data_IF_928225656691
#
_entry.id   IF_928225656691
#
_cell.length_a   1.000
_cell.length_b   1.000
_cell.length_c   1.000
_cell.angle_alpha   90.00
_cell.angle_beta   90.00
_cell.angle_gamma   90.00
#
_symmetry.space_group_name_H-M   'P 1'
#
loop_
_entity.id
_entity.type
_entity.pdbx_description
1 polymer ?
#
# COMPACT_ATOMS: atom_id res chain seq x y z
N UNK A 1 -53.15 -42.95 -19.67
CA UNK A 1 -52.22 -42.55 -17.94
C UNK A 1 -51.55 -42.72 -17.37
N UNK A 2 -50.13 -42.98 -17.89
CA UNK A 2 -48.87 -43.37 -17.22
C UNK A 2 -48.16 -41.98 -18.06
N UNK A 3 -48.47 -40.94 -18.82
CA UNK A 3 -47.39 -39.87 -19.00
C UNK A 3 -47.31 -38.53 -18.23
N UNK A 4 -48.39 -38.68 -17.10
CA UNK A 4 -48.48 -37.37 -16.39
C UNK A 4 -48.16 -37.50 -14.93
N UNK A 5 -47.26 -38.24 -14.80
CA UNK A 5 -46.58 -38.39 -13.21
C UNK A 5 -45.21 -37.96 -13.20
N UNK A 6 -44.39 -37.89 -14.35
CA UNK A 6 -43.28 -37.95 -13.78
C UNK A 6 -42.92 -36.32 -14.82
N UNK A 7 -43.66 -35.05 -14.60
CA UNK A 7 -43.33 -33.21 -14.56
C UNK A 7 -43.64 -33.26 -13.26
N UNK A 8 -43.71 -33.68 -11.91
CA UNK A 8 -43.53 -32.63 -10.50
C UNK A 8 -42.39 -33.42 -9.35
N UNK A 9 -41.34 -33.85 -10.17
CA UNK A 9 -40.28 -34.11 -9.14
C UNK A 9 -38.82 -33.60 -9.76
N UNK A 10 -38.62 -32.92 -10.40
CA UNK A 10 -37.14 -32.33 -10.52
C UNK A 10 -36.99 -30.78 -9.51
N UNK A 11 -36.38 -30.71 -9.01
CA UNK A 11 -35.83 -29.57 -7.96
C UNK A 11 -35.74 -28.53 -8.63
N UNK A 12 -36.52 -27.25 -8.66
CA UNK A 12 -36.84 -26.16 -8.99
C UNK A 12 -35.94 -25.10 -8.67
N UNK A 13 -34.59 -25.75 -8.07
CA UNK A 13 -33.77 -24.87 -7.21
C UNK A 13 -32.57 -24.16 -8.47
N UNK A 14 -32.50 -24.59 -9.51
CA UNK A 14 -31.20 -24.22 -10.69
C UNK A 14 -31.70 -22.59 -11.10
N UNK A 15 -32.99 -22.32 -10.79
CA UNK A 15 -33.27 -21.14 -11.46
C UNK A 15 -32.62 -19.89 -10.05
N UNK A 16 -32.59 -20.10 -9.03
CA UNK A 16 -31.89 -19.37 -7.60
C UNK A 16 -30.77 -19.14 -8.00
N UNK A 17 -29.84 -20.52 -8.09
CA UNK A 17 -28.66 -20.40 -8.53
C UNK A 17 -28.12 -19.39 -9.37
N UNK A 18 -28.73 -19.60 -10.27
CA UNK A 18 -28.60 -18.96 -11.52
C UNK A 18 -28.63 -17.13 -11.56
N UNK A 19 -29.46 -16.84 -10.47
CA UNK A 19 -29.85 -15.62 -9.82
C UNK A 19 -28.42 -14.75 -8.96
N UNK A 20 -28.08 -16.31 -8.31
CA UNK A 20 -27.19 -15.36 -7.17
C UNK A 20 -25.85 -15.22 -8.11
N UNK A 21 -25.52 -15.69 -9.29
CA UNK A 21 -24.32 -15.57 -10.32
C UNK A 21 -24.39 -14.46 -10.68
N UNK A 22 -25.71 -14.47 -11.16
CA UNK A 22 -25.91 -12.80 -12.38
C UNK A 22 -25.73 -11.97 -11.53
N UNK A 23 -26.18 -11.87 -9.71
CA UNK A 23 -26.08 -10.48 -9.59
C UNK A 23 -24.37 -10.35 -8.96
N UNK A 24 -23.92 -11.67 -8.45
CA UNK A 24 -22.50 -11.05 -8.38
C UNK A 24 -22.09 -10.26 -9.74
N UNK A 25 -22.14 -11.36 -10.69
CA UNK A 25 -21.29 -10.61 -12.05
C UNK A 25 -22.23 -9.08 -12.45
N UNK A 26 -23.29 -8.68 -12.17
CA UNK A 26 -23.58 -7.73 -12.35
C UNK A 26 -23.29 -6.56 -11.47
N UNK A 27 -23.03 -6.75 -10.30
CA UNK A 27 -21.82 -6.04 -9.06
C UNK A 27 -20.60 -5.71 -9.89
N UNK A 28 -20.04 -6.74 -10.17
CA UNK A 28 -18.10 -6.72 -10.37
C UNK A 28 -18.44 -5.61 -11.51
N UNK A 29 -19.28 -6.17 -12.62
CA UNK A 29 -19.48 -5.66 -13.92
C UNK A 29 -19.63 -3.65 -13.46
N UNK A 30 -20.65 -3.10 -12.75
CA UNK A 30 -20.91 -2.10 -12.50
C UNK A 30 -19.30 -1.44 -11.39
N UNK A 31 -18.56 -2.41 -10.72
CA UNK A 31 -17.46 -1.78 -10.26
C UNK A 31 -16.53 -1.53 -10.83
N UNK A 32 -16.55 -2.28 -11.83
CA UNK A 32 -15.19 -2.21 -13.18
C UNK A 32 -15.44 -1.20 -13.66
N UNK A 33 -16.84 -0.99 -14.12
CA UNK A 33 -17.29 0.14 -15.13
C UNK A 33 -17.18 1.79 -14.33
N UNK A 34 -17.72 2.06 -12.96
CA UNK A 34 -17.13 2.65 -12.57
C UNK A 34 -15.58 3.27 -12.22
N UNK A 35 -14.86 1.97 -12.11
CA UNK A 35 -13.00 2.32 -11.41
C UNK A 35 -13.07 2.26 -12.63
N UNK A 36 -13.39 2.33 -13.79
CA UNK A 36 -12.80 2.50 -15.20
C UNK A 36 -12.92 4.20 -15.47
N UNK A 37 -14.43 5.04 -15.16
CA UNK A 37 -14.45 6.51 -15.15
C UNK A 37 -13.82 6.85 -14.27
N UNK A 38 -13.14 6.39 -12.97
CA UNK A 38 -12.50 7.14 -12.42
C UNK A 38 -10.85 7.10 -12.58
N UNK A 39 -10.36 5.91 -12.97
CA UNK A 39 -8.81 5.96 -13.72
C UNK A 39 -9.28 6.83 -14.98
N UNK A 40 -9.71 6.63 -15.81
CA UNK A 40 -9.95 7.77 -17.05
C UNK A 40 -9.49 9.46 -16.58
N UNK A 41 -9.79 9.63 -15.29
CA UNK A 41 -9.28 10.99 -14.74
C UNK A 41 -8.79 11.12 -14.02
N UNK A 42 -8.10 10.12 -13.60
CA UNK A 42 -6.46 10.10 -12.84
C UNK A 42 -5.27 10.25 -13.56
N UNK A 43 -4.59 11.58 -13.26
CA UNK A 43 -3.43 11.82 -13.97
C UNK A 43 -2.00 11.24 -13.27
N UNK A 44 -1.62 10.33 -14.45
CA UNK A 44 -0.53 9.66 -13.70
C UNK A 44 1.07 10.18 -13.96
N UNK A 45 1.81 10.76 -12.79
CA UNK A 45 2.65 11.96 -12.88
C UNK A 45 4.13 10.57 -12.51
N UNK A 46 5.43 10.54 -12.81
CA UNK A 46 5.94 9.86 -13.07
C UNK A 46 7.42 11.01 -12.72
N UNK A 47 8.40 10.61 -11.37
CA UNK A 47 9.18 11.40 -11.17
C UNK A 47 10.46 10.62 -11.37
N UNK A 48 11.04 11.08 -12.11
CA UNK A 48 12.65 10.58 -12.31
C UNK A 48 13.52 11.00 -11.76
N UNK A 49 14.83 10.28 -11.37
CA UNK A 49 15.78 11.35 -11.00
C UNK A 49 16.55 9.95 -10.11
N UNK A 50 18.55 10.06 -9.86
CA UNK A 50 19.14 9.47 -9.53
C UNK A 50 18.86 8.98 -7.27
N UNK A 51 19.23 8.19 -7.18
CA UNK A 51 18.88 7.57 -6.16
C UNK A 51 18.77 8.51 -4.96
N UNK A 52 18.27 8.64 -3.82
CA UNK A 52 18.37 9.77 -2.81
C UNK A 52 18.26 11.29 -2.91
N UNK A 53 17.59 11.63 -4.84
CA UNK A 53 17.77 12.67 -5.39
C UNK A 53 15.99 13.17 -4.61
N UNK A 54 15.72 12.86 -3.44
CA UNK A 54 14.44 13.66 -2.65
C UNK A 54 12.77 13.35 -3.03
N UNK A 55 12.94 12.13 -4.06
CA UNK A 55 11.77 12.05 -4.90
C UNK A 55 10.60 11.84 -3.89
N UNK A 56 10.66 11.12 -2.86
CA UNK A 56 10.38 10.27 -1.78
C UNK A 56 9.69 11.90 -0.82
N UNK A 57 10.23 12.91 -0.80
CA UNK A 57 9.94 14.09 -0.35
C UNK A 57 8.85 15.15 -1.13
N UNK A 58 8.83 15.09 -2.65
CA UNK A 58 8.17 15.72 -3.24
C UNK A 58 6.97 14.82 -3.30
N UNK A 59 6.74 13.84 -2.96
CA UNK A 59 5.15 13.27 -3.41
C UNK A 59 4.86 13.02 -1.56
N UNK A 60 5.42 13.33 -1.04
CA UNK A 60 5.18 13.50 0.47
C UNK A 60 4.37 14.53 0.77
N UNK A 61 5.03 16.05 0.17
CA UNK A 61 4.93 17.28 0.27
C UNK A 61 3.94 17.53 -0.49
N UNK A 62 3.38 16.62 -1.41
CA UNK A 62 1.82 16.51 -2.78
C UNK A 62 0.83 16.00 -1.43
N UNK A 63 1.36 14.93 -0.51
CA UNK A 63 0.18 13.98 -0.35
C UNK A 63 -0.19 15.17 0.93
N UNK A 64 0.55 16.29 1.87
CA UNK A 64 0.39 17.14 2.77
C UNK A 64 -0.65 18.39 2.40
N UNK A 65 -0.16 18.77 0.74
CA UNK A 65 -1.08 19.63 0.49
C UNK A 65 -2.57 19.51 -0.26
N UNK A 66 -2.22 18.21 -0.82
CA UNK A 66 -3.50 17.56 -1.66
C UNK A 66 -4.64 16.54 -0.43
N UNK A 67 -3.66 16.27 0.00
CA UNK A 67 -4.71 14.15 0.82
C UNK A 67 -5.07 14.78 2.37
N UNK A 68 -5.10 15.92 2.76
CA UNK A 68 -5.68 16.07 4.22
C UNK A 68 -4.26 15.78 5.05
N UNK A 69 -3.14 15.76 5.04
CA UNK A 69 -2.03 15.05 5.31
C UNK A 69 -1.98 13.70 5.74
N UNK A 70 -1.21 13.21 6.79
CA UNK A 70 -1.06 11.75 7.00
C UNK A 70 -1.86 11.26 8.30
N UNK A 71 -2.25 10.14 7.60
CA UNK A 71 -3.08 9.58 9.30
C UNK A 71 -2.58 9.29 10.45
N UNK A 72 -2.87 8.81 11.34
CA UNK A 72 -2.48 8.66 12.84
C UNK A 72 -1.39 7.59 12.99
N UNK A 73 -2.15 6.39 11.92
CA UNK A 73 -1.60 5.06 11.57
C UNK A 73 -0.33 4.83 11.14
N UNK A 74 -0.51 5.94 9.87
CA UNK A 74 0.92 6.08 8.39
C UNK A 74 1.64 7.37 9.53
N UNK A 75 1.92 8.10 10.73
CA UNK A 75 2.29 8.83 11.46
C UNK A 75 3.10 7.77 12.43
N UNK A 76 2.35 6.08 12.76
CA UNK A 76 3.29 5.39 13.57
C UNK A 76 4.44 4.61 12.67
N UNK A 77 3.57 4.64 11.33
CA UNK A 77 4.82 3.19 11.02
C UNK A 77 6.12 4.89 10.45
N UNK A 78 6.11 5.98 10.28
CA UNK A 78 6.99 6.91 10.05
C UNK A 78 7.52 6.92 11.32
N UNK A 79 7.00 7.09 12.67
CA UNK A 79 8.09 7.00 13.47
C UNK A 79 9.14 5.73 13.70
N UNK A 80 8.66 4.69 13.52
CA UNK A 80 9.79 3.32 12.94
C UNK A 80 10.58 3.39 12.13
N UNK A 81 10.35 3.99 11.08
CA UNK A 81 11.69 4.67 9.84
C UNK A 81 12.74 5.66 10.41
N UNK A 82 12.11 6.64 11.69
CA UNK A 82 12.39 7.64 11.60
C UNK A 82 14.12 7.19 12.79
N UNK A 83 13.49 6.31 13.75
CA UNK A 83 14.35 5.02 14.52
C UNK A 83 15.22 4.42 14.05
N UNK A 84 15.03 3.84 12.84
CA UNK A 84 15.94 3.29 11.92
C UNK A 84 17.01 4.04 11.10
N UNK A 85 16.71 4.68 10.45
CA UNK A 85 17.26 6.19 9.99
C UNK A 85 18.25 6.50 11.37
N UNK A 86 17.53 7.17 12.03
CA UNK A 86 18.49 7.41 13.24
C UNK A 86 19.66 6.10 13.73
N UNK A 87 19.53 5.16 13.67
CA UNK A 87 20.66 4.54 14.38
C UNK A 87 21.59 3.69 13.26
N UNK A 88 21.06 3.73 11.81
CA UNK A 88 22.01 3.54 10.90
C UNK A 88 22.89 4.69 10.26
N UNK A 89 22.00 6.13 10.78
CA UNK A 89 23.46 7.14 10.73
C UNK A 89 24.26 7.08 11.72
N UNK A 90 24.08 6.94 12.68
CA UNK A 90 24.73 6.70 14.23
C UNK A 90 25.81 5.33 13.74
N UNK A 91 25.60 4.67 13.62
CA UNK A 91 26.68 2.84 13.25
C UNK A 91 27.36 3.71 12.03
N UNK A 92 27.06 4.37 10.98
CA UNK A 92 27.69 5.24 9.30
C UNK A 92 28.16 5.57 9.80
N UNK A 93 28.42 6.97 11.21
CA UNK A 93 29.22 7.72 11.72
C UNK A 93 30.52 6.68 12.61
N UNK A 94 29.70 6.08 13.57
CA UNK A 94 30.87 5.01 13.98
C UNK A 94 31.86 4.47 13.26
N UNK A 95 31.21 3.54 12.50
CA UNK A 95 32.05 2.67 11.55
C UNK A 95 33.46 4.34 10.39
N UNK A 96 32.84 5.37 10.29
CA UNK A 96 33.55 6.32 9.32
C UNK A 96 34.86 6.96 10.40
N UNK A 97 35.00 7.18 11.52
CA UNK A 97 35.46 7.63 12.65
C UNK A 97 36.34 6.26 13.01
N UNK A 98 36.00 5.26 12.86
CA UNK A 98 37.15 4.39 12.79
C UNK A 98 37.67 4.35 12.04
N UNK A 99 37.27 4.60 10.49
CA UNK A 99 38.05 4.27 9.02
C UNK A 99 38.93 5.53 9.13
N UNK A 100 38.35 6.37 9.83
CA UNK A 100 39.26 7.56 9.45
C UNK A 100 40.37 7.95 10.65
N UNK A 101 40.51 7.26 11.60
CA UNK A 101 41.10 6.68 13.03
C UNK A 101 41.26 8.10 13.75
N UNK A 102 39.56 9.12 13.77
CA UNK A 102 38.96 9.85 14.86
C UNK A 102 39.21 9.34 16.19
N UNK A 103 39.80 9.78 16.72
CA UNK A 103 39.15 9.06 18.29
C UNK A 103 38.15 9.86 18.59
N UNK A 104 37.09 9.25 19.93
CA UNK A 104 36.02 9.81 20.23
C UNK A 104 36.96 10.88 21.62
N UNK A 105 36.28 11.88 21.75
CA UNK A 105 36.46 12.67 22.93
C UNK A 105 37.05 12.66 24.30
N UNK A 106 35.93 11.10 24.18
CA UNK A 106 35.81 10.58 25.89
C UNK A 106 35.94 9.08 25.56
N UNK A 107 37.07 8.56 26.28
CA UNK A 107 37.91 7.37 26.11
C UNK A 107 37.44 6.24 26.67
N UNK A 108 36.10 6.65 27.47
CA UNK A 108 35.35 5.16 27.91
C UNK A 108 34.51 5.04 26.93
N UNK A 109 34.05 5.69 25.81
CA UNK A 109 32.99 5.25 24.31
C UNK A 109 33.84 4.58 23.58
N UNK A 110 35.43 4.10 23.45
CA UNK A 110 35.81 2.81 23.13
C UNK A 110 35.42 1.42 23.45
N UNK A 111 35.05 1.46 24.66
CA UNK A 111 34.86 0.04 25.22
C UNK A 111 33.85 -0.29 25.34
N UNK A 112 32.66 -0.15 24.34
CA UNK A 112 31.59 -1.06 24.36
C UNK A 112 30.89 -1.14 22.60
#
# INVERSE_FOLDING_TARGET
MLYLIVFMHYPRDGLLAQQGCQRGYKKIKRNRQSDGEKMDRDVKLLLLGAGESGKSTIVKQLKIIHDNGFSPEERICFKLIVYSNMLQSMIAIIRAMGELRINFSDDDRMAS
#
